data_IF_163512591641
#
_entry.id   IF_163512591641
#
_cell.length_a   1.000
_cell.length_b   1.000
_cell.length_c   1.000
_cell.angle_alpha   90.00
_cell.angle_beta   90.00
_cell.angle_gamma   90.00
#
_symmetry.space_group_name_H-M   'P 1'
#
loop_
_entity.id
_entity.type
_entity.pdbx_description
1 polymer ?
#
# COMPACT_ATOMS: atom_id res chain seq x y z
N UNK A 1 -21.26 55.13 13.67
CA UNK A 1 -21.38 55.04 12.16
C UNK A 1 -21.47 53.31 11.27
N UNK A 2 -22.22 53.11 10.72
CA UNK A 2 -22.22 52.20 9.56
C UNK A 2 -22.11 50.48 10.44
N UNK A 3 -23.58 49.75 10.68
CA UNK A 3 -23.63 48.89 10.16
C UNK A 3 -23.64 48.50 8.68
N UNK A 4 -23.00 47.23 7.99
CA UNK A 4 -23.48 46.95 6.65
C UNK A 4 -24.04 45.16 6.85
N UNK A 5 -25.04 44.80 7.28
CA UNK A 5 -25.66 43.72 6.90
C UNK A 5 -25.13 43.05 5.33
N UNK A 6 -24.48 41.82 5.12
CA UNK A 6 -24.45 40.96 4.17
C UNK A 6 -25.10 39.79 3.91
N UNK A 7 -26.41 40.11 3.00
CA UNK A 7 -27.39 39.24 2.51
C UNK A 7 -26.87 37.72 2.14
N UNK A 8 -27.53 36.94 2.14
CA UNK A 8 -27.04 35.92 1.78
C UNK A 8 -28.97 35.41 1.04
N UNK A 9 -28.45 35.29 -0.07
CA UNK A 9 -29.46 34.84 -1.25
C UNK A 9 -29.13 33.27 -1.40
N UNK A 10 -30.18 32.44 -0.75
CA UNK A 10 -30.28 31.26 -1.28
C UNK A 10 -31.02 30.99 -1.94
N UNK A 11 -30.53 30.48 -3.18
CA UNK A 11 -31.22 29.86 -4.54
C UNK A 11 -32.14 28.49 -4.61
N UNK A 12 -32.77 28.35 -3.59
CA UNK A 12 -34.13 27.13 -3.59
C UNK A 12 -34.34 26.95 -5.02
N UNK A 13 -33.29 25.60 -6.09
CA UNK A 13 -33.81 24.80 -6.87
C UNK A 13 -35.21 23.72 -6.71
N UNK A 14 -36.17 24.30 -6.58
CA UNK A 14 -37.40 22.85 -6.51
C UNK A 14 -36.94 22.14 -8.22
N UNK A 15 -36.52 21.08 -8.00
CA UNK A 15 -36.88 20.31 -9.36
C UNK A 15 -38.01 18.93 -8.36
N UNK A 16 -38.96 19.33 -8.94
CA UNK A 16 -39.97 18.16 -8.76
C UNK A 16 -39.78 17.01 -9.47
N UNK A 17 -39.60 15.64 -9.13
CA UNK A 17 -39.64 14.48 -9.91
C UNK A 17 -40.62 13.55 -9.79
N UNK A 18 -41.64 13.46 -10.93
CA UNK A 18 -42.95 12.52 -10.40
C UNK A 18 -42.77 11.58 -11.32
N UNK A 19 -42.52 10.45 -11.73
CA UNK A 19 -43.35 9.30 -12.58
C UNK A 19 -42.13 8.00 -12.39
N UNK A 20 -42.81 6.94 -11.82
CA UNK A 20 -42.02 5.68 -11.82
C UNK A 20 -41.88 5.11 -12.75
N UNK A 21 -40.99 4.04 -12.55
CA UNK A 21 -40.56 2.99 -13.82
C UNK A 21 -40.32 1.64 -13.29
N UNK A 22 -40.70 0.87 -12.90
CA UNK A 22 -40.54 -0.32 -12.22
C UNK A 22 -39.20 -1.21 -13.21
N UNK A 23 -38.16 -1.69 -13.46
CA UNK A 23 -37.51 -2.63 -14.38
C UNK A 23 -36.04 -3.06 -13.64
N UNK A 24 -35.90 -3.71 -12.85
CA UNK A 24 -35.40 -5.36 -13.19
C UNK A 24 -34.10 -5.34 -13.33
N UNK A 25 -33.30 -5.64 -12.45
CA UNK A 25 -32.00 -6.03 -12.93
C UNK A 25 -31.88 -7.59 -14.06
N UNK A 26 -31.31 -7.26 -14.71
CA UNK A 26 -31.02 -8.20 -15.89
C UNK A 26 -29.93 -8.40 -16.35
N UNK A 27 -28.36 -8.57 -16.22
CA UNK A 27 -27.12 -8.55 -16.92
C UNK A 27 -27.59 -9.87 -18.07
N UNK A 28 -27.70 -9.41 -19.59
CA UNK A 28 -27.56 -10.78 -20.56
C UNK A 28 -26.25 -11.24 -20.66
N UNK A 29 -26.40 -13.05 -20.35
CA UNK A 29 -25.56 -13.83 -20.85
C UNK A 29 -24.05 -14.04 -20.88
N UNK A 30 -23.84 -14.33 -19.86
CA UNK A 30 -22.44 -15.09 -19.67
C UNK A 30 -22.56 -16.34 -20.30
N UNK A 31 -22.50 -16.70 -21.61
CA UNK A 31 -22.77 -18.20 -22.76
C UNK A 31 -21.19 -18.66 -22.21
N UNK A 32 -21.13 -19.79 -21.39
CA UNK A 32 -20.06 -20.72 -21.85
C UNK A 32 -19.86 -21.72 -22.85
N UNK A 33 -18.58 -21.13 -23.14
CA UNK A 33 -18.61 -22.61 -24.57
C UNK A 33 -18.02 -23.53 -23.78
N UNK A 34 -18.57 -24.66 -23.52
CA UNK A 34 -17.80 -25.94 -23.48
C UNK A 34 -17.59 -26.76 -25.11
N UNK A 35 -16.95 -26.74 -25.21
CA UNK A 35 -15.95 -27.64 -26.36
C UNK A 35 -15.12 -29.03 -26.11
N UNK A 36 -16.24 -30.07 -26.82
CA UNK A 36 -15.36 -31.38 -26.42
C UNK A 36 -13.74 -31.35 -27.62
N UNK A 37 -12.98 -32.16 -26.70
CA UNK A 37 -12.02 -32.69 -26.89
C UNK A 37 -11.89 -34.10 -26.64
N UNK A 38 -11.92 -35.02 -27.86
CA UNK A 38 -12.15 -36.60 -27.77
C UNK A 38 -10.35 -36.72 -28.01
N UNK A 39 -9.99 -38.17 -27.11
CA UNK A 39 -9.39 -39.11 -28.03
C UNK A 39 -7.88 -39.52 -27.75
N UNK A 40 -7.39 -40.46 -26.72
CA UNK A 40 -6.19 -40.53 -26.48
C UNK A 40 -6.13 -41.56 -25.36
N UNK A 41 -6.39 -43.20 -25.48
CA UNK A 41 -6.58 -43.93 -24.90
C UNK A 41 -5.02 -44.57 -25.28
N UNK A 42 -4.44 -44.50 -23.55
CA UNK A 42 -3.00 -45.93 -23.55
C UNK A 42 -3.66 -46.59 -22.31
N UNK A 43 -3.95 -47.75 -23.13
CA UNK A 43 -3.90 -48.78 -22.27
C UNK A 43 -2.43 -49.74 -21.49
N UNK A 44 -2.59 -49.56 -20.13
CA UNK A 44 -2.15 -50.39 -19.15
C UNK A 44 -2.59 -51.42 -18.46
N UNK A 45 -1.81 -52.85 -18.28
CA UNK A 45 -2.44 -54.36 -18.24
C UNK A 45 -1.85 -54.46 -17.10
N UNK A 46 -2.10 -54.83 -15.59
CA UNK A 46 -1.44 -54.55 -14.65
C UNK A 46 -3.05 -55.14 -13.36
N UNK A 47 -3.13 -56.65 -13.40
CA UNK A 47 -4.07 -57.29 -12.54
C UNK A 47 -3.11 -57.73 -11.82
N UNK A 48 -4.13 -57.77 -10.38
CA UNK A 48 -4.19 -58.82 -9.54
C UNK A 48 -3.98 -58.56 -8.06
N UNK A 49 -4.45 -58.85 -6.92
CA UNK A 49 -5.73 -58.91 -6.74
C UNK A 49 -5.74 -58.81 -4.48
N UNK A 50 -7.34 -59.13 -4.30
CA UNK A 50 -7.91 -59.08 -2.94
C UNK A 50 -7.81 -60.13 -2.38
N UNK A 51 -7.08 -60.27 -1.55
CA UNK A 51 -7.06 -61.17 -0.31
C UNK A 51 -5.81 -61.61 0.64
N UNK A 52 -5.34 -61.39 1.95
CA UNK A 52 -5.74 -61.10 2.74
C UNK A 52 -5.27 -62.05 3.73
N UNK A 53 -3.98 -61.53 4.46
CA UNK A 53 -3.81 -62.10 5.87
C UNK A 53 -3.10 -61.19 6.67
N UNK A 54 -3.74 -61.09 7.69
CA UNK A 54 -3.13 -60.97 9.29
C UNK A 54 -2.23 -61.48 9.93
N UNK A 55 -0.82 -60.96 10.08
CA UNK A 55 -0.22 -61.54 11.06
C UNK A 55 0.54 -60.73 11.90
N UNK A 56 0.21 -61.00 13.11
CA UNK A 56 0.61 -60.78 14.82
C UNK A 56 2.26 -61.36 14.76
N UNK A 57 2.95 -60.56 15.09
CA UNK A 57 4.26 -60.44 15.40
C UNK A 57 4.49 -59.61 16.75
N UNK A 58 4.59 -59.87 17.87
CA UNK A 58 5.05 -59.11 18.83
C UNK A 58 6.68 -59.16 19.41
N UNK A 59 6.77 -58.01 20.46
CA UNK A 59 7.30 -58.31 20.98
C UNK A 59 9.25 -58.84 20.89
N UNK A 60 10.15 -57.60 21.38
CA UNK A 60 11.21 -57.74 21.50
C UNK A 60 12.68 -57.49 20.90
N UNK A 61 13.89 -57.08 21.67
CA UNK A 61 13.96 -56.25 22.37
C UNK A 61 15.15 -54.79 22.23
N UNK A 62 15.34 -53.64 23.46
CA UNK A 62 16.34 -52.96 23.54
C UNK A 62 17.25 -52.87 22.29
N UNK A 63 17.43 -51.48 21.81
CA UNK A 63 18.64 -50.82 21.34
C UNK A 63 18.44 -49.44 22.12
N UNK A 64 19.09 -49.39 23.53
CA UNK A 64 19.52 -48.08 24.42
C UNK A 64 20.13 -47.06 23.34
N UNK A 65 19.52 -45.92 23.26
CA UNK A 65 20.45 -44.62 22.90
C UNK A 65 20.00 -43.95 24.46
N UNK A 66 20.77 -44.07 25.10
CA UNK A 66 21.46 -42.89 26.01
C UNK A 66 22.42 -42.19 25.81
N UNK A 67 21.53 -40.72 25.43
CA UNK A 67 22.23 -39.65 25.30
C UNK A 67 21.42 -38.28 25.72
N UNK A 68 21.27 -38.19 27.19
CA UNK A 68 21.14 -37.11 27.49
C UNK A 68 20.22 -35.98 26.90
N UNK A 69 18.95 -36.52 26.93
CA UNK A 69 17.91 -35.36 26.77
C UNK A 69 17.32 -35.29 28.16
N UNK A 70 17.53 -34.49 28.91
CA UNK A 70 16.58 -34.32 30.35
C UNK A 70 15.28 -34.22 30.06
N UNK A 71 14.78 -35.69 30.19
CA UNK A 71 13.38 -35.78 29.77
C UNK A 71 11.96 -34.66 30.48
N UNK A 72 12.09 -33.14 29.83
CA UNK A 72 10.67 -32.52 30.19
C UNK A 72 10.18 -33.17 30.24
N UNK A 73 9.38 -34.07 31.05
CA UNK A 73 7.98 -34.71 31.17
C UNK A 73 6.83 -33.81 30.87
N UNK A 74 6.44 -34.14 28.98
CA UNK A 74 5.17 -33.95 28.90
C UNK A 74 4.19 -33.14 30.02
N UNK A 75 4.13 -31.50 29.13
CA UNK A 75 3.40 -30.95 30.17
C UNK A 75 3.80 -30.14 31.51
N UNK A 76 5.04 -30.87 31.72
CA UNK A 76 5.75 -30.01 32.80
C UNK A 76 6.20 -28.34 32.65
N UNK A 77 6.58 -27.84 33.47
CA UNK A 77 7.20 -26.07 33.09
C UNK A 77 8.14 -26.11 31.90
N UNK A 78 7.68 -25.35 31.76
CA UNK A 78 8.80 -24.51 30.12
C UNK A 78 8.38 -26.10 28.80
N UNK A 79 7.40 -27.07 28.75
CA UNK A 79 7.01 -27.91 27.82
C UNK A 79 6.46 -27.06 26.92
N UNK A 80 6.43 -27.30 25.40
CA UNK A 80 5.84 -26.88 24.64
C UNK A 80 4.13 -27.02 24.64
N UNK A 81 3.20 -26.67 24.23
CA UNK A 81 1.79 -26.36 24.46
C UNK A 81 0.70 -25.75 23.54
N UNK A 82 0.07 -26.22 23.12
CA UNK A 82 -1.60 -25.48 22.48
C UNK A 82 -2.46 -25.16 22.81
N UNK A 83 -2.93 -26.07 23.94
CA UNK A 83 -4.06 -25.81 24.52
C UNK A 83 -3.40 -25.50 26.45
N UNK A 84 -4.37 -25.22 26.94
CA UNK A 84 -4.13 -25.14 28.84
C UNK A 84 -4.44 -26.55 29.28
N UNK A 85 -4.91 -27.59 28.82
CA UNK A 85 -4.64 -29.35 28.69
C UNK A 85 -3.33 -30.05 28.33
N UNK A 86 -2.77 -29.34 27.54
CA UNK A 86 -1.45 -30.07 27.45
C UNK A 86 -1.04 -30.16 28.56
N UNK A 87 -0.71 -29.11 29.64
CA UNK A 87 -0.23 -28.57 30.88
C UNK A 87 -0.52 -29.47 31.87
N UNK A 88 0.16 -30.16 32.52
CA UNK A 88 -0.53 -30.19 33.95
C UNK A 88 -0.76 -29.46 34.93
N UNK A 89 -0.44 -28.57 34.99
CA UNK A 89 -0.69 -27.02 35.65
C UNK A 89 -1.72 -26.39 34.99
N UNK A 90 -2.84 -26.94 34.11
CA UNK A 90 -3.49 -26.31 33.26
C UNK A 90 -3.50 -25.06 32.35
N UNK A 91 -2.23 -24.45 32.43
CA UNK A 91 -1.70 -23.06 32.30
C UNK A 91 -0.86 -23.24 31.22
N UNK A 92 -1.16 -22.54 29.60
CA UNK A 92 -0.69 -22.41 28.43
C UNK A 92 -0.04 -21.30 28.26
N UNK A 93 0.55 -20.46 28.61
CA UNK A 93 1.20 -19.08 28.21
C UNK A 93 1.84 -18.78 27.16
N UNK A 94 1.93 -17.66 26.30
CA UNK A 94 2.51 -17.41 25.47
C UNK A 94 4.76 -16.93 26.06
N UNK A 95 5.36 -17.96 25.25
CA UNK A 95 6.89 -17.67 25.82
C UNK A 95 7.32 -17.06 24.54
N UNK A 96 8.75 -17.46 24.29
CA UNK A 96 9.60 -16.21 23.36
C UNK A 96 9.66 -16.89 22.28
N UNK A 97 9.61 -18.93 22.20
CA UNK A 97 9.50 -18.63 20.95
C UNK A 97 8.15 -19.54 20.33
N UNK A 98 7.40 -19.50 21.51
CA UNK A 98 5.77 -20.15 21.21
C UNK A 98 5.00 -20.32 22.77
N UNK A 99 4.13 -21.04 22.97
CA UNK A 99 3.38 -21.57 24.10
C UNK A 99 4.33 -22.32 24.39
N UNK A 100 4.33 -22.13 25.89
CA UNK A 100 4.69 -22.98 27.15
C UNK A 100 3.98 -23.15 28.15
N UNK A 101 3.99 -24.63 28.51
CA UNK A 101 3.38 -24.51 29.73
C UNK A 101 3.73 -23.67 31.48
N UNK A 102 3.48 -23.40 31.90
CA UNK A 102 3.87 -22.62 32.97
C UNK A 102 2.76 -23.03 34.76
N UNK A 103 3.61 -22.64 35.56
CA UNK A 103 3.17 -23.26 37.21
C UNK A 103 2.49 -21.60 37.40
N UNK A 104 1.30 -22.07 38.48
CA UNK A 104 0.53 -20.81 39.21
C UNK A 104 2.18 -21.11 40.72
N UNK A 105 2.21 -19.45 41.11
CA UNK A 105 3.52 -18.82 42.27
C UNK A 105 2.53 -17.79 43.22
N UNK A 106 3.37 -18.01 44.05
CA UNK A 106 2.78 -17.41 45.16
C UNK A 106 3.88 -15.67 45.56
N UNK A 107 5.19 -16.70 45.34
CA UNK A 107 6.38 -15.53 45.40
C UNK A 107 7.76 -15.68 44.93
N UNK A 108 8.05 -17.30 44.48
CA UNK A 108 8.82 -17.65 44.09
C UNK A 108 8.79 -18.63 43.04
N UNK A 109 9.13 -18.32 42.02
CA UNK A 109 9.59 -19.29 40.79
C UNK A 109 10.95 -19.90 40.43
N UNK A 110 10.82 -20.79 39.68
CA UNK A 110 12.52 -21.59 39.38
C UNK A 110 12.92 -20.85 38.28
N UNK A 111 13.70 -21.43 38.61
CA UNK A 111 15.42 -19.95 38.12
C UNK A 111 15.04 -20.02 36.26
N UNK A 112 15.13 -18.80 35.95
CA UNK A 112 14.66 -18.46 34.30
C UNK A 112 13.34 -18.18 34.86
N UNK A 113 12.46 -17.83 35.90
CA UNK A 113 11.10 -16.96 35.58
C UNK A 113 10.96 -16.44 36.67
N UNK A 114 9.96 -15.26 36.80
CA UNK A 114 9.10 -14.72 37.19
C UNK A 114 8.10 -14.23 37.95
N UNK A 115 7.73 -14.68 39.14
CA UNK A 115 6.04 -14.71 39.02
C UNK A 115 5.45 -13.52 39.24
N UNK A 116 4.23 -13.61 38.49
CA UNK A 116 3.54 -12.54 38.03
C UNK A 116 1.92 -12.48 38.02
N UNK A 117 1.35 -11.66 38.19
CA UNK A 117 -0.31 -11.45 38.52
C UNK A 117 -0.75 -11.28 36.76
N UNK A 118 -1.74 -12.43 36.49
CA UNK A 118 -2.28 -12.06 35.37
C UNK A 118 -4.06 -11.98 35.60
N UNK A 119 -4.50 -11.71 34.70
CA UNK A 119 -6.35 -11.69 34.49
C UNK A 119 -6.70 -12.44 33.81
N UNK A 120 -7.36 -13.09 34.49
CA UNK A 120 -8.25 -14.20 33.88
C UNK A 120 -9.29 -13.64 34.00
N UNK A 121 -9.93 -13.16 33.40
CA UNK A 121 -11.87 -12.88 33.58
C UNK A 121 -11.78 -11.81 34.46
N UNK A 122 -12.35 -12.21 36.05
CA UNK A 122 -12.21 -11.13 37.30
C UNK A 122 -11.37 -11.91 38.18
N UNK A 123 -10.59 -13.00 38.10
CA UNK A 123 -9.54 -13.47 38.65
C UNK A 123 -8.23 -12.82 38.40
N UNK A 124 -7.52 -12.74 39.79
CA UNK A 124 -6.16 -12.23 39.66
C UNK A 124 -5.38 -13.69 39.92
N UNK A 125 -4.22 -14.25 38.47
CA UNK A 125 -3.98 -15.61 38.64
C UNK A 125 -2.58 -15.54 38.57
N UNK A 126 -1.40 -15.51 39.55
CA UNK A 126 0.23 -15.21 39.55
C UNK A 126 0.60 -16.68 39.33
N UNK A 127 1.50 -16.57 37.63
CA UNK A 127 1.74 -17.56 37.35
C UNK A 127 3.33 -17.30 36.99
N UNK A 128 4.23 -18.43 37.02
CA UNK A 128 5.72 -18.52 36.60
C UNK A 128 6.12 -18.16 35.06
N UNK A 129 6.26 -17.21 34.70
CA UNK A 129 6.31 -16.15 33.23
C UNK A 129 8.04 -16.57 33.04
N UNK A 130 8.54 -17.14 31.76
CA UNK A 130 9.59 -16.60 31.80
C UNK A 130 10.24 -15.45 31.61
N UNK A 131 11.29 -15.37 32.27
CA UNK A 131 12.36 -13.98 32.24
C UNK A 131 12.84 -13.38 30.98
N UNK A 132 12.50 -12.36 30.48
CA UNK A 132 12.41 -12.07 29.35
C UNK A 132 11.07 -12.46 28.07
N UNK A 133 9.95 -12.81 28.69
CA UNK A 133 8.64 -13.51 27.84
C UNK A 133 8.45 -11.82 27.76
N UNK A 134 8.19 -11.01 27.65
CA UNK A 134 8.03 -9.26 27.75
C UNK A 134 8.94 -8.86 26.37
N UNK A 135 10.62 -9.73 26.15
CA UNK A 135 10.76 -9.37 25.29
C UNK A 135 10.41 -9.14 23.81
N UNK A 136 10.43 -8.02 22.99
CA UNK A 136 9.86 -8.25 21.96
C UNK A 136 7.91 -8.07 21.72
N UNK A 137 7.60 -7.81 23.01
CA UNK A 137 6.00 -7.83 23.12
C UNK A 137 5.85 -5.93 22.70
N UNK A 138 4.71 -5.80 22.37
CA UNK A 138 4.08 -4.30 21.63
C UNK A 138 3.83 -3.64 23.25
N UNK A 139 4.36 -2.26 23.22
CA UNK A 139 4.15 -2.10 24.46
C UNK A 139 3.99 0.21 23.87
N UNK A 140 3.41 0.46 25.06
CA UNK A 140 3.11 1.72 25.15
C UNK A 140 4.21 2.89 26.54
N UNK A 141 4.17 1.83 27.40
CA UNK A 141 4.90 2.56 28.40
C UNK A 141 6.18 1.39 29.48
N UNK A 142 7.06 2.41 29.87
CA UNK A 142 7.57 0.82 30.37
C UNK A 142 6.78 0.19 31.51
N UNK A 143 5.86 0.18 32.30
CA UNK A 143 5.49 -1.00 33.07
C UNK A 143 4.94 -1.83 32.45
N UNK A 144 4.44 -1.77 31.04
CA UNK A 144 4.09 -3.16 30.42
C UNK A 144 5.37 -3.74 30.27
N UNK A 145 6.53 -3.49 30.39
CA UNK A 145 8.05 -4.68 29.62
C UNK A 145 8.48 -5.08 30.92
N UNK A 146 7.83 -5.45 32.05
CA UNK A 146 8.20 -6.41 33.01
C UNK A 146 9.96 -6.54 33.72
N UNK A 147 10.40 -5.21 33.90
CA UNK A 147 11.66 -5.05 34.15
C UNK A 147 12.82 -4.74 33.38
N UNK A 148 12.29 -4.92 31.96
CA UNK A 148 13.01 -3.87 31.01
C UNK A 148 11.98 -2.02 30.46
N UNK A 149 12.04 -1.92 29.62
CA UNK A 149 11.73 -0.54 28.98
C UNK A 149 11.00 -0.98 27.62
N UNK A 150 10.40 0.03 27.52
CA UNK A 150 9.78 0.52 26.08
C UNK A 150 10.31 1.12 25.26
N UNK A 151 11.04 0.35 24.02
CA UNK A 151 12.33 0.88 23.35
C UNK A 151 11.13 1.32 22.03
N UNK A 152 11.57 2.07 21.06
CA UNK A 152 10.75 2.09 20.10
C UNK A 152 11.65 1.73 18.88
N UNK A 153 11.18 1.50 17.74
CA UNK A 153 11.58 0.74 16.43
C UNK A 153 10.38 1.25 15.64
N UNK A 154 11.55 1.96 14.92
CA UNK A 154 10.82 3.07 13.65
C UNK A 154 9.11 3.41 14.46
N UNK A 155 8.19 3.62 13.25
CA UNK A 155 6.75 3.58 14.19
C UNK A 155 6.19 2.78 15.21
N UNK A 156 6.80 1.74 15.99
CA UNK A 156 6.33 0.80 17.03
C UNK A 156 6.88 0.62 17.92
N UNK A 157 6.62 -0.02 19.03
CA UNK A 157 7.56 0.23 20.40
C UNK A 157 7.23 -0.99 20.95
N UNK A 158 8.66 -1.59 21.56
CA UNK A 158 8.28 -3.32 21.54
C UNK A 158 9.03 -3.10 23.09
N UNK A 159 8.74 -4.26 23.33
CA UNK A 159 9.85 -4.10 25.49
C UNK A 159 11.19 -4.65 25.41
N UNK A 160 12.30 -3.99 25.44
CA UNK A 160 13.48 -4.45 25.68
C UNK A 160 13.85 -5.52 27.08
N UNK A 161 14.21 -5.65 27.41
CA UNK A 161 15.02 -6.62 28.47
C UNK A 161 16.83 -6.02 29.19
N UNK A 162 16.20 -6.01 30.53
CA UNK A 162 17.29 -5.11 31.22
C UNK A 162 18.61 -5.57 31.06
N UNK A 163 19.70 -5.68 30.66
CA UNK A 163 21.10 -6.15 30.32
C UNK A 163 22.08 -6.02 31.05
N UNK A 164 21.99 -5.00 32.21
CA UNK A 164 22.68 -4.69 32.80
C UNK A 164 23.65 -5.84 33.65
N UNK A 165 22.94 -6.81 34.51
CA UNK A 165 23.32 -7.93 35.22
C UNK A 165 23.17 -9.40 34.34
N UNK A 166 22.90 -9.70 33.04
CA UNK A 166 22.54 -10.67 32.40
C UNK A 166 22.83 -10.39 30.98
N UNK A 167 23.31 -11.59 30.53
CA UNK A 167 22.96 -11.82 29.46
C UNK A 167 21.93 -11.94 28.23
N UNK A 168 22.01 -11.59 27.15
CA UNK A 168 20.83 -11.62 26.20
C UNK A 168 20.75 -12.52 25.60
N UNK A 169 19.56 -13.14 25.20
CA UNK A 169 19.20 -14.22 24.41
C UNK A 169 19.60 -13.97 23.06
N UNK A 170 19.72 -15.02 22.55
CA UNK A 170 20.20 -15.16 20.95
C UNK A 170 19.70 -14.99 19.86
N UNK A 171 20.18 -13.64 19.05
CA UNK A 171 19.57 -12.71 17.89
C UNK A 171 19.43 -11.28 18.88
N UNK A 172 19.63 -11.22 20.24
CA UNK A 172 19.57 -9.96 20.65
C UNK A 172 21.21 -9.64 21.41
N UNK A 173 21.35 -8.18 21.34
CA UNK A 173 22.37 -7.60 21.69
C UNK A 173 22.23 -6.49 22.25
N UNK A 174 23.28 -6.23 23.80
CA UNK A 174 22.69 -5.68 25.16
C UNK A 174 22.89 -4.07 24.43
N UNK A 175 22.53 -3.44 24.07
CA UNK A 175 23.00 -1.76 23.79
C UNK A 175 22.78 -1.16 24.94
N UNK A 176 23.48 0.39 25.05
CA UNK A 176 23.02 1.37 26.40
C UNK A 176 22.12 2.37 25.00
N UNK A 177 20.81 2.44 26.14
CA UNK A 177 20.16 3.31 25.81
C UNK A 177 19.65 4.71 27.10
N UNK A 178 19.12 5.34 27.17
CA UNK A 178 18.76 6.37 27.69
C UNK A 178 18.28 5.97 29.44
N UNK A 179 18.70 5.66 30.41
CA UNK A 179 18.18 5.13 31.36
C UNK A 179 18.44 3.30 31.23
N UNK A 180 19.14 3.21 30.54
CA UNK A 180 19.76 1.42 31.34
C UNK A 180 20.52 1.07 29.98
N UNK A 181 20.64 -0.19 30.25
CA UNK A 181 21.41 -1.21 29.01
C UNK A 181 19.98 -2.09 28.98
N UNK A 182 19.67 -2.68 27.73
CA UNK A 182 18.60 -3.10 27.38
C UNK A 182 18.80 -4.10 26.03
N UNK A 183 18.21 -5.44 26.01
CA UNK A 183 18.16 -6.23 24.77
C UNK A 183 17.41 -5.78 23.97
N UNK A 184 18.38 -5.10 22.47
CA UNK A 184 17.58 -5.42 21.27
C UNK A 184 18.10 -6.12 20.30
N UNK A 185 16.77 -6.26 19.58
CA UNK A 185 17.35 -7.48 18.10
C UNK A 185 18.26 -6.87 17.66
N UNK A 186 19.26 -7.82 17.04
CA UNK A 186 20.36 -7.77 16.05
C UNK A 186 19.78 -7.33 14.62
N UNK A 187 19.02 -7.86 14.37
CA UNK A 187 18.59 -6.98 13.27
C UNK A 187 17.53 -5.80 12.91
N UNK A 188 17.22 -5.39 14.21
CA UNK A 188 16.58 -4.26 14.38
C UNK A 188 15.15 -4.35 14.52
N UNK A 189 14.49 -5.72 14.31
CA UNK A 189 13.14 -5.98 14.62
C UNK A 189 12.85 -7.17 14.99
N UNK A 190 11.78 -6.64 16.16
CA UNK A 190 11.22 -7.60 16.80
C UNK A 190 9.36 -8.76 16.28
N UNK A 191 9.28 -7.88 14.86
CA UNK A 191 8.58 -8.84 14.30
C UNK A 191 8.58 -9.44 13.22
N UNK A 192 10.43 -9.02 12.40
CA UNK A 192 10.57 -10.28 11.21
C UNK A 192 11.62 -11.18 11.85
N UNK A 193 11.33 -11.87 11.98
CA UNK A 193 12.58 -13.33 13.03
C UNK A 193 11.89 -15.20 11.64
N UNK A 194 12.44 -15.52 12.00
CA UNK A 194 12.75 -16.83 11.04
C UNK A 194 11.37 -17.35 10.66
N UNK A 195 10.28 -17.45 11.58
CA UNK A 195 9.04 -17.75 11.27
C UNK A 195 7.85 -16.94 10.23
N UNK A 196 8.23 -15.83 9.95
CA UNK A 196 7.77 -14.85 9.31
C UNK A 196 8.79 -14.66 7.65
N UNK A 197 9.89 -15.29 7.57
CA UNK A 197 10.78 -14.91 6.88
C UNK A 197 10.31 -14.94 5.21
N UNK A 198 10.48 -13.53 4.12
CA UNK A 198 9.64 -13.87 3.42
C UNK A 198 8.07 -13.04 3.42
N UNK A 199 7.19 -12.74 4.50
CA UNK A 199 6.21 -11.97 4.46
C UNK A 199 7.01 -10.41 4.21
N UNK A 200 5.96 -10.27 3.65
CA UNK A 200 6.21 -8.66 2.87
C UNK A 200 4.92 -8.17 4.05
N UNK A 201 5.30 -6.81 4.54
CA UNK A 201 5.12 -6.03 4.72
C UNK A 201 4.72 -3.99 4.21
N UNK A 202 4.00 -3.15 4.45
CA UNK A 202 4.19 -1.85 4.12
C UNK A 202 4.79 -1.16 5.30
N UNK A 203 5.77 -0.19 3.73
CA UNK A 203 6.86 0.46 4.52
C UNK A 203 6.56 2.19 3.73
N UNK A 204 7.03 2.89 4.77
CA UNK A 204 7.26 4.02 4.19
C UNK A 204 8.44 4.63 4.01
N UNK A 205 8.83 5.89 3.22
CA UNK A 205 9.67 6.60 3.13
C UNK A 205 9.04 7.82 3.16
N UNK A 206 9.21 9.60 4.02
CA UNK A 206 8.99 10.78 4.57
C UNK A 206 9.45 11.59 4.80
N UNK A 207 9.81 12.45 4.58
CA UNK A 207 10.56 14.19 4.39
C UNK A 207 9.49 15.07 4.14
N UNK A 208 9.99 16.37 4.12
CA UNK A 208 9.26 17.58 3.98
C UNK A 208 8.35 17.81 3.02
N UNK A 209 8.15 16.67 1.38
CA UNK A 209 7.53 17.03 0.61
C UNK A 209 6.10 15.78 0.85
N UNK A 210 5.76 14.99 1.32
CA UNK A 210 5.33 13.84 1.66
C UNK A 210 5.84 12.86 2.28
N UNK A 211 4.74 11.65 2.25
CA UNK A 211 5.08 9.90 2.63
C UNK A 211 4.57 9.32 1.62
N UNK A 212 5.82 8.75 0.91
CA UNK A 212 5.22 7.80 -0.43
C UNK A 212 5.26 6.14 0.89
N UNK A 213 4.31 5.67 0.02
CA UNK A 213 4.46 4.20 0.62
C UNK A 213 4.62 2.87 -0.24
N UNK A 214 4.82 1.84 0.13
CA UNK A 214 5.49 0.82 -0.28
C UNK A 214 5.65 -0.79 0.46
N UNK A 215 5.95 -1.94 -0.03
CA UNK A 215 6.50 -2.85 0.29
C UNK A 215 7.99 -3.69 0.89
N UNK A 216 7.70 -3.63 2.08
CA UNK A 216 9.15 -4.63 2.35
C UNK A 216 9.18 -6.05 2.49
N UNK A 217 10.00 -6.38 2.97
CA UNK A 217 9.73 -8.00 2.73
C UNK A 217 11.13 -8.34 4.03
N UNK A 218 10.59 -9.67 5.16
CA UNK A 218 11.66 -9.76 6.23
C UNK A 218 12.69 -10.79 5.72
N UNK A 219 13.73 -10.85 6.17
CA UNK A 219 15.15 -11.14 6.27
C UNK A 219 15.38 -11.21 7.72
N UNK A 220 15.40 -12.48 8.32
CA UNK A 220 15.26 -12.71 9.65
C UNK A 220 16.57 -12.21 9.83
N UNK A 221 18.25 -12.01 9.14
CA UNK A 221 19.34 -11.86 9.97
C UNK A 221 19.10 -10.19 9.63
N UNK A 222 18.72 -9.55 8.52
CA UNK A 222 18.91 -8.04 7.95
C UNK A 222 17.69 -6.97 8.93
N UNK A 223 16.48 -7.66 9.18
CA UNK A 223 14.85 -7.26 9.72
C UNK A 223 14.04 -7.29 8.65
N UNK A 224 13.74 -6.44 8.73
CA UNK A 224 12.57 -5.60 7.53
C UNK A 224 13.63 -5.17 6.37
N UNK A 225 13.81 -5.36 5.47
CA UNK A 225 14.28 -4.60 3.72
C UNK A 225 13.83 -4.51 2.61
N UNK A 226 14.43 -3.37 1.86
CA UNK A 226 13.94 -3.88 0.78
C UNK A 226 12.23 -2.38 0.26
N UNK A 227 12.57 -1.46 1.52
CA UNK A 227 11.20 -0.73 1.42
C UNK A 227 11.07 -0.04 -0.60
N UNK A 228 10.07 -0.84 -0.86
CA UNK A 228 9.80 -0.13 -2.64
C UNK A 228 9.06 0.99 -2.60
N UNK A 229 8.47 1.89 -1.09
CA UNK A 229 8.25 3.32 -1.91
C UNK A 229 9.23 4.08 -2.10
N UNK A 230 8.42 4.83 -2.83
CA UNK A 230 9.11 6.28 -3.35
C UNK A 230 9.97 6.90 -2.53
N UNK A 231 11.05 7.59 -2.45
CA UNK A 231 11.53 9.03 -1.63
C UNK A 231 10.39 10.19 -2.67
N UNK A 232 9.68 10.34 -1.51
CA UNK A 232 8.88 12.42 -1.88
C UNK A 232 9.84 12.74 -2.82
N UNK A 233 9.34 13.34 -3.43
CA UNK A 233 10.15 14.39 -3.89
C UNK A 233 8.91 16.24 -4.44
N UNK A 234 9.77 17.23 -4.71
CA UNK A 234 9.19 18.15 -5.45
C UNK A 234 8.18 18.21 -6.49
N UNK A 235 6.79 18.15 -6.92
CA UNK A 235 6.02 17.62 -7.93
C UNK A 235 7.00 18.53 -9.18
N UNK A 236 7.13 17.57 -10.10
CA UNK A 236 7.54 18.25 -11.55
C UNK A 236 6.32 17.66 -12.56
N UNK A 237 5.82 18.20 -13.78
CA UNK A 237 4.72 17.67 -14.74
C UNK A 237 5.54 16.39 -14.70
N UNK A 238 5.16 15.00 -14.60
CA UNK A 238 5.74 13.79 -15.41
C UNK A 238 4.27 12.62 -15.34
N UNK A 239 3.51 13.18 -15.55
CA UNK A 239 2.08 12.17 -15.13
C UNK A 239 2.55 11.19 -14.01
N UNK A 240 3.17 11.56 -12.85
CA UNK A 240 3.40 11.10 -11.39
C UNK A 240 3.27 12.18 -10.25
N UNK A 241 2.60 10.89 -9.15
CA UNK A 241 2.36 11.69 -7.70
C UNK A 241 4.01 11.33 -7.23
N UNK A 242 4.84 12.39 -6.83
CA UNK A 242 6.16 12.39 -6.52
C UNK A 242 6.53 12.70 -5.39
N UNK A 243 5.25 13.57 -4.96
CA UNK A 243 4.70 13.90 -3.21
C UNK A 243 4.05 12.96 -2.65
N UNK A 244 4.32 12.01 -3.41
CA UNK A 244 2.89 11.20 -2.59
C UNK A 244 1.58 11.98 -2.12
N UNK A 245 1.21 12.83 -2.05
CA UNK A 245 -0.07 13.42 -1.40
C UNK A 245 -1.26 13.17 -2.42
N UNK A 246 -1.42 11.97 -3.05
CA UNK A 246 -2.58 11.23 -3.73
C UNK A 246 -3.47 12.17 -5.21
N UNK A 247 -2.24 13.25 -5.34
CA UNK A 247 -2.59 13.90 -6.71
C UNK A 247 -1.57 14.26 -7.47
N UNK A 248 -1.96 13.86 -8.83
CA UNK A 248 -1.09 13.93 -9.82
C UNK A 248 -0.50 15.02 -10.50
N UNK A 249 0.44 16.11 -10.58
CA UNK A 249 1.00 16.95 -11.06
C UNK A 249 0.28 17.98 -10.96
N UNK A 250 -0.25 18.40 -9.73
CA UNK A 250 -1.27 19.01 -9.33
C UNK A 250 -1.04 20.39 -9.29
N UNK A 251 0.49 20.87 -9.38
CA UNK A 251 0.95 22.54 -9.26
C UNK A 251 0.46 22.74 -10.93
N UNK A 252 0.10 21.71 -12.18
CA UNK A 252 -0.01 21.79 -13.50
C UNK A 252 -1.54 21.71 -13.53
N UNK A 253 -2.48 21.84 -12.83
CA UNK A 253 -4.19 21.43 -13.09
C UNK A 253 -5.27 21.73 -14.48
N UNK A 254 -3.95 22.42 -15.86
CA UNK A 254 -4.44 22.42 -17.09
C UNK A 254 -4.31 21.11 -17.76
N UNK A 255 -3.42 20.62 -17.28
CA UNK A 255 -2.99 18.71 -17.66
C UNK A 255 -4.29 18.16 -18.37
N UNK A 256 -4.69 17.89 -19.10
CA UNK A 256 -5.50 17.23 -20.00
C UNK A 256 -6.45 18.32 -20.32
N UNK A 257 -6.57 19.41 -19.88
CA UNK A 257 -7.91 20.50 -20.20
C UNK A 257 -7.36 20.68 -22.08
N UNK A 258 -8.39 21.08 -22.93
CA UNK A 258 -8.14 21.36 -24.05
C UNK A 258 -7.83 22.79 -24.21
N UNK A 259 -6.56 22.78 -25.66
CA UNK A 259 -5.89 23.22 -25.93
C UNK A 259 -6.18 24.03 -27.38
N UNK A 260 -6.03 24.70 -27.66
CA UNK A 260 -6.19 25.62 -29.24
C UNK A 260 -4.70 25.91 -29.68
N UNK A 261 -4.04 25.89 -30.63
CA UNK A 261 -2.89 26.45 -31.35
C UNK A 261 -3.57 26.98 -32.45
N UNK A 262 -2.36 28.06 -32.93
CA UNK A 262 -2.72 28.66 -34.12
C UNK A 262 -3.85 29.56 -34.81
N UNK A 263 -3.58 30.60 -35.36
CA UNK A 263 -4.10 31.49 -36.02
C UNK A 263 -5.10 31.32 -37.18
N UNK A 264 -6.06 32.10 -37.55
CA UNK A 264 -7.15 31.43 -38.93
C UNK A 264 -7.77 30.37 -38.92
N UNK A 265 -7.30 29.86 -40.15
CA UNK A 265 -7.34 28.53 -40.24
C UNK A 265 -6.71 27.38 -40.02
N UNK A 266 -4.98 27.82 -39.75
CA UNK A 266 -4.39 27.04 -39.14
C UNK A 266 -4.57 26.78 -37.56
N UNK A 267 -5.61 27.10 -37.36
CA UNK A 267 -6.35 26.46 -35.59
C UNK A 267 -6.28 24.95 -35.60
N UNK A 268 -5.81 24.64 -34.58
CA UNK A 268 -5.78 23.15 -34.37
C UNK A 268 -6.00 22.90 -32.85
N UNK A 269 -6.93 21.86 -32.67
CA UNK A 269 -7.54 21.52 -31.29
C UNK A 269 -6.47 20.77 -30.62
N UNK A 270 -6.26 20.43 -29.34
CA UNK A 270 -5.06 19.23 -28.69
C UNK A 270 -5.60 19.15 -26.90
N UNK A 271 -4.79 18.63 -26.36
CA UNK A 271 -4.82 18.76 -25.05
C UNK A 271 -3.97 19.51 -24.25
N UNK A 272 -3.70 19.91 -23.50
CA UNK A 272 -2.25 20.13 -22.56
C UNK A 272 -1.85 18.84 -22.16
N UNK A 273 -0.67 18.87 -22.21
CA UNK A 273 0.41 17.74 -21.69
C UNK A 273 1.82 18.33 -21.27
N UNK A 274 2.36 17.46 -20.29
CA UNK A 274 3.44 17.89 -19.55
C UNK A 274 4.49 18.48 -20.80
N UNK A 275 5.27 19.29 -20.66
CA UNK A 275 6.61 19.61 -21.47
C UNK A 275 7.72 18.50 -21.30
N UNK A 276 8.39 18.41 -22.08
CA UNK A 276 9.62 17.40 -21.84
C UNK A 276 10.72 17.44 -21.02
N UNK A 277 10.82 18.80 -20.31
CA UNK A 277 11.62 18.88 -19.15
C UNK A 277 10.92 19.41 -17.85
N UNK A 278 9.40 18.61 -17.62
CA UNK A 278 8.42 18.53 -17.15
C UNK A 278 8.29 19.88 -15.51
N UNK A 279 8.38 21.03 -16.31
CA UNK A 279 8.63 22.10 -15.89
C UNK A 279 6.91 22.77 -16.08
N UNK A 280 6.55 22.93 -17.16
CA UNK A 280 5.24 23.41 -17.57
C UNK A 280 4.10 22.40 -18.60
N UNK A 281 3.78 22.93 -19.11
CA UNK A 281 2.92 22.16 -20.19
C UNK A 281 2.66 22.73 -21.65
N UNK A 282 2.20 22.22 -22.15
CA UNK A 282 2.80 22.14 -24.24
C UNK A 282 1.27 21.94 -24.40
N UNK A 283 1.09 22.25 -25.60
CA UNK A 283 -0.14 21.77 -26.31
C UNK A 283 0.33 20.76 -27.12
N UNK A 284 -0.64 19.63 -26.85
CA UNK A 284 -0.32 18.09 -28.12
C UNK A 284 -1.02 18.36 -29.49
N UNK A 285 -1.42 19.25 -29.42
CA UNK A 285 -1.61 20.06 -31.07
C UNK A 285 -0.47 20.96 -31.75
N UNK A 286 -0.08 21.04 -32.81
CA UNK A 286 0.72 21.95 -33.50
C UNK A 286 -0.22 22.93 -34.66
N UNK A 287 -0.17 23.88 -34.93
CA UNK A 287 -0.66 24.62 -35.12
C UNK A 287 -0.44 23.86 -37.18
N UNK A 288 -1.47 24.47 -38.24
CA UNK A 288 -1.75 23.86 -39.20
C UNK A 288 -0.34 24.48 -40.26
N UNK A 289 -0.27 24.09 -41.24
CA UNK A 289 0.68 25.04 -41.96
C UNK A 289 0.11 25.66 -42.42
N UNK A 290 0.43 27.46 -42.73
CA UNK A 290 -0.06 28.19 -43.25
C UNK A 290 0.01 28.23 -44.53
N UNK A 291 -0.91 28.57 -45.53
CA UNK A 291 -1.36 28.49 -47.18
C UNK A 291 -1.06 29.97 -47.82
N UNK A 292 -1.09 30.46 -48.90
CA UNK A 292 -0.71 31.59 -49.72
C UNK A 292 -2.90 31.75 -49.85
N UNK A 293 -2.83 33.26 -49.04
CA UNK A 293 -4.34 33.67 -49.07
C UNK A 293 -5.28 33.43 -50.19
N UNK A 294 -6.36 33.74 -50.53
CA UNK A 294 -7.59 33.30 -51.07
C UNK A 294 -8.02 34.50 -50.50
N UNK A 295 -8.80 35.41 -51.94
CA UNK A 295 -10.06 36.39 -51.55
C UNK A 295 -11.30 35.62 -50.83
N UNK A 296 -11.21 34.42 -49.62
CA UNK A 296 -12.47 34.08 -49.75
C UNK A 296 -13.06 33.92 -48.34
N UNK A 297 -12.50 35.08 -47.61
CA UNK A 297 -13.30 35.59 -46.31
C UNK A 297 -12.67 34.86 -45.17
N UNK A 298 -11.43 34.04 -44.97
CA UNK A 298 -10.86 33.12 -44.24
C UNK A 298 -9.18 34.03 -44.21
N UNK A 299 -8.65 33.30 -43.41
CA UNK A 299 -6.79 33.30 -42.93
C UNK A 299 -6.34 32.48 -43.14
N UNK A 300 -5.69 32.32 -44.85
CA UNK A 300 -5.30 30.93 -45.07
C UNK A 300 -3.89 31.03 -44.36
N UNK A 301 -3.31 32.02 -44.53
CA UNK A 301 -1.83 32.23 -44.43
C UNK A 301 -1.56 32.31 -42.96
N UNK A 302 -2.49 32.15 -41.78
CA UNK A 302 -2.47 32.60 -40.86
C UNK A 302 -1.55 34.01 -39.70
N UNK A 303 -1.14 34.76 -40.88
CA UNK A 303 -0.90 35.73 -40.13
C UNK A 303 -1.65 36.95 -39.10
N UNK A 304 -3.11 36.22 -39.00
CA UNK A 304 -4.12 37.16 -37.93
C UNK A 304 -4.76 37.53 -38.79
N UNK A 305 -5.11 38.53 -40.61
CA UNK A 305 -5.28 39.08 -41.06
C UNK A 305 -6.22 38.30 -41.89
N UNK A 306 -7.05 38.89 -42.48
CA UNK A 306 -8.05 38.32 -43.70
C UNK A 306 -8.19 38.73 -44.43
N UNK A 307 -7.83 38.21 -46.16
CA UNK A 307 -7.72 38.33 -47.32
C UNK A 307 -6.66 39.58 -47.77
N UNK A 308 -5.92 40.07 -46.78
CA UNK A 308 -4.88 41.28 -46.94
C UNK A 308 -3.98 41.43 -48.04
N UNK A 309 -3.93 40.30 -48.98
CA UNK A 309 -3.45 40.60 -50.07
C UNK A 309 -4.04 41.77 -51.25
N UNK A 310 -5.19 41.47 -51.48
CA UNK A 310 -6.52 42.22 -52.18
C UNK A 310 -6.37 43.91 -51.39
N UNK A 311 -5.69 44.67 -51.85
CA UNK A 311 -5.60 46.04 -51.58
C UNK A 311 -6.85 47.14 -51.45
N UNK A 312 -7.69 46.34 -52.41
CA UNK A 312 -8.88 47.05 -53.25
C UNK A 312 -9.89 46.67 -52.55
N UNK A 313 -9.92 45.12 -51.97
CA UNK A 313 -10.89 44.95 -50.69
C UNK A 313 -11.91 45.81 -49.87
N UNK A 314 -13.21 46.30 -50.21
CA UNK A 314 -14.05 46.44 -49.61
C UNK A 314 -14.10 47.93 -50.03
N UNK A 315 -13.19 48.37 -51.20
CA UNK A 315 -13.51 50.13 -51.73
C UNK A 315 -14.20 49.99 -52.57
N UNK A 316 -14.42 51.50 -53.36
CA UNK A 316 -15.93 51.70 -54.52
C UNK A 316 -14.92 50.83 -55.22
N UNK A 317 -16.03 50.09 -56.56
CA UNK A 317 -15.51 49.97 -58.06
C UNK A 317 -16.22 50.82 -58.51
N UNK A 318 -16.20 50.95 -59.91
CA UNK A 318 -15.98 51.63 -61.26
C UNK A 318 -16.70 51.07 -62.28
N UNK A 319 -17.59 50.64 -62.89
CA UNK A 319 -17.52 50.18 -64.16
C UNK A 319 -18.85 50.66 -65.16
N UNK A 320 -18.47 51.00 -66.15
CA UNK A 320 -18.73 51.63 -67.48
C UNK A 320 -18.53 52.73 -68.02
N UNK A 321 -19.29 53.37 -68.80
CA UNK A 321 -18.50 54.71 -69.27
C UNK A 321 -19.41 56.17 -69.38
N UNK A 322 -19.54 56.81 -69.09
CA UNK A 322 -20.67 58.21 -69.19
C UNK A 322 -21.94 57.96 -68.69
N UNK A 323 -23.08 58.28 -69.41
CA UNK A 323 -24.15 58.08 -67.83
C UNK A 323 -24.24 56.49 -67.80
N UNK A 324 -23.57 56.00 -68.19
CA UNK A 324 -23.87 54.43 -67.78
C UNK A 324 -22.76 53.95 -66.62
N UNK A 325 -22.47 54.91 -65.90
CA UNK A 325 -21.16 54.30 -64.70
C UNK A 325 -22.47 53.90 -63.95
N UNK A 326 -22.13 52.75 -62.87
CA UNK A 326 -22.45 51.90 -62.12
C UNK A 326 -21.30 52.37 -60.75
N UNK A 327 -21.41 52.39 -59.82
CA UNK A 327 -21.21 51.83 -58.83
C UNK A 327 -21.58 50.35 -57.78
N UNK A 328 -19.75 50.32 -57.13
CA UNK A 328 -20.08 48.65 -56.85
C UNK A 328 -18.94 49.03 -55.61
N UNK A 329 -18.98 47.92 -54.75
CA UNK A 329 -17.81 47.31 -54.19
C UNK A 329 -16.77 46.44 -53.87
N UNK A 330 -15.39 46.38 -54.13
CA UNK A 330 -14.72 45.56 -54.70
C UNK A 330 -15.30 44.36 -53.20
N UNK A 331 -15.24 43.17 -53.45
CA UNK A 331 -15.88 42.24 -52.87
C UNK A 331 -15.23 40.23 -53.32
N UNK A 332 -14.45 39.68 -52.62
CA UNK A 332 -14.43 38.29 -52.63
C UNK A 332 -15.87 37.91 -53.44
#
# INVERSE_FOLDING_TARGET
MKYRQNLYVALAIFMACSGGGKSQNVCPECVDPVSDAQDGAVQDDGSLPADGEILDHGYGEDLAIDQFVSDVALGELGSPCQSNSDCKSGFCIEGFEGFICTIQCYDECPQGYVCRGMLLGQDLVSLCVPFGASLCKPCKSDAQCSGGRCLPFGSQSYCGLDCSFQTCPEGYECKDFDGGKQCYPSNGSCDCRPKNAGEIRMCAHENEYGRCFGIETCEPDKGWTGCTALTPAPEVCNGKDDDCNGITDELWPEVGAVCTVGTGECKRVGTFECSSDGRGTVCSATPGSPEPELCDGKDNDCDGLIDEDWKELGTVCQVGFGDCIALGTWVC
#
